data_IF_678931175929
#
_entry.id   IF_678931175929
#
_cell.length_a   1.000
_cell.length_b   1.000
_cell.length_c   1.000
_cell.angle_alpha   90.00
_cell.angle_beta   90.00
_cell.angle_gamma   90.00
#
_symmetry.space_group_name_H-M   'P 1'
#
loop_
_entity.id
_entity.type
_entity.pdbx_description
1 polymer ?
#
# COMPACT_ATOMS: atom_id res chain seq x y z
N UNK A 1 13.21 -9.87 -5.19
CA UNK A 1 13.35 -9.03 -5.73
C UNK A 1 12.39 -8.21 -4.96
N UNK A 2 10.91 -8.38 -5.53
CA UNK A 2 9.71 -7.55 -4.94
C UNK A 2 10.10 -6.74 -3.77
N UNK A 3 10.52 -7.78 -2.85
CA UNK A 3 10.14 -7.26 -1.48
C UNK A 3 11.49 -6.23 -1.00
N UNK A 4 12.47 -6.81 -1.59
CA UNK A 4 14.23 -5.78 -1.70
C UNK A 4 13.96 -4.70 -2.67
N UNK A 5 13.05 -4.68 -3.76
CA UNK A 5 12.52 -3.28 -4.18
C UNK A 5 11.84 -2.35 -3.24
N UNK A 6 10.62 -2.82 -2.80
CA UNK A 6 9.74 -2.49 -1.42
C UNK A 6 10.90 -1.71 -0.73
N UNK A 7 11.85 -2.41 -0.08
CA UNK A 7 12.35 -1.99 0.91
C UNK A 7 13.22 -0.80 0.64
N UNK A 8 13.69 -0.85 -0.14
CA UNK A 8 14.85 0.38 -0.55
C UNK A 8 13.87 1.75 -1.59
N UNK A 9 12.50 1.58 -1.45
CA UNK A 9 12.09 2.71 -2.51
C UNK A 9 11.33 3.21 -0.40
N UNK A 10 11.35 4.90 -0.75
CA UNK A 10 11.50 5.57 0.08
C UNK A 10 10.18 5.96 0.77
N UNK A 11 9.19 6.22 -0.29
CA UNK A 11 7.53 6.39 -0.59
C UNK A 11 6.56 4.58 -0.26
N UNK A 12 7.41 3.48 -0.03
CA UNK A 12 6.94 2.47 0.23
C UNK A 12 6.88 2.19 1.94
N UNK A 13 5.81 2.99 2.10
CA UNK A 13 5.79 2.50 4.31
C UNK A 13 5.68 1.03 4.44
N UNK A 14 5.23 0.53 3.77
CA UNK A 14 4.44 -1.26 4.34
C UNK A 14 4.85 -2.23 3.14
N UNK A 15 5.22 -3.23 3.56
CA UNK A 15 4.95 -4.49 2.66
C UNK A 15 3.69 -5.47 2.52
N UNK A 16 3.43 -5.61 1.47
CA UNK A 16 2.45 -6.67 1.29
C UNK A 16 3.29 -7.54 0.14
N UNK A 17 3.05 -8.94 0.50
CA UNK A 17 3.43 -9.61 -1.07
C UNK A 17 3.28 -9.89 -2.33
N UNK A 18 3.87 -9.25 -3.84
CA UNK A 18 3.52 -8.90 -4.80
C UNK A 18 3.00 -9.99 -5.62
N UNK A 19 2.85 -11.37 -4.79
CA UNK A 19 2.59 -12.99 -5.71
C UNK A 19 2.84 -13.54 -4.18
N UNK A 20 2.34 -15.11 -5.38
CA UNK A 20 1.96 -16.34 -4.48
C UNK A 20 3.35 -16.98 -4.76
N UNK A 21 3.81 -17.63 -4.20
CA UNK A 21 5.32 -18.19 -4.12
C UNK A 21 4.37 -19.50 -4.41
N UNK A 22 4.70 -20.37 -5.95
CA UNK A 22 4.50 -22.00 -6.04
C UNK A 22 5.49 -22.59 -6.65
N UNK A 23 6.71 -22.26 -6.02
CA UNK A 23 7.50 -23.31 -6.31
C UNK A 23 7.64 -24.07 -4.89
N UNK A 24 6.58 -24.21 -3.98
CA UNK A 24 6.75 -24.82 -2.69
C UNK A 24 5.67 -25.63 -2.84
N UNK A 25 5.64 -26.53 -1.47
CA UNK A 25 4.33 -26.96 -1.41
C UNK A 25 2.86 -26.21 -0.84
N UNK A 26 1.89 -26.17 -1.51
CA UNK A 26 0.93 -25.21 -0.77
C UNK A 26 0.91 -24.71 0.13
N UNK A 27 0.86 -25.67 1.74
CA UNK A 27 0.53 -25.68 2.77
C UNK A 27 1.63 -24.76 3.39
N UNK A 28 3.12 -24.61 2.74
CA UNK A 28 3.91 -23.52 3.33
C UNK A 28 4.39 -22.45 2.92
N UNK A 29 3.32 -21.93 1.68
CA UNK A 29 3.23 -20.66 0.66
C UNK A 29 3.60 -19.79 1.28
N UNK A 30 2.34 -19.39 2.33
CA UNK A 30 2.45 -18.36 3.68
C UNK A 30 3.94 -18.26 4.13
N UNK A 31 3.94 -19.52 5.08
CA UNK A 31 5.02 -19.40 5.48
C UNK A 31 7.02 -19.04 5.35
N UNK A 32 6.98 -19.64 4.23
CA UNK A 32 8.13 -19.91 3.30
C UNK A 32 8.12 -17.69 3.07
N UNK A 33 6.75 -17.28 2.13
CA UNK A 33 6.92 -15.90 2.05
C UNK A 33 7.05 -15.28 3.09
N UNK A 34 6.42 -15.50 4.14
CA UNK A 34 6.67 -14.27 5.26
C UNK A 34 7.68 -14.80 5.96
N UNK A 35 8.74 -16.01 6.03
CA UNK A 35 10.29 -15.99 6.22
C UNK A 35 10.84 -14.89 5.28
N UNK A 36 10.40 -15.15 4.10
CA UNK A 36 11.78 -13.85 2.86
C UNK A 36 11.21 -12.62 3.23
N UNK A 37 9.87 -12.03 3.45
CA UNK A 37 9.67 -10.92 4.01
C UNK A 37 10.80 -10.05 4.71
N UNK A 38 10.73 -10.81 6.20
CA UNK A 38 11.00 -10.68 7.38
C UNK A 38 12.73 -10.84 7.02
N UNK A 39 13.24 -11.78 6.26
CA UNK A 39 14.90 -11.38 5.60
C UNK A 39 14.90 -10.52 5.05
N UNK A 40 14.22 -10.06 4.10
CA UNK A 40 14.35 -8.98 3.18
C UNK A 40 13.88 -7.55 3.53
N UNK A 41 13.03 -7.03 4.55
CA UNK A 41 12.99 -6.10 4.96
C UNK A 41 12.64 -5.73 6.42
N UNK A 42 12.86 -4.67 6.93
CA UNK A 42 12.50 -4.00 8.17
C UNK A 42 11.22 -3.52 7.96
N UNK A 43 10.43 -3.17 7.32
CA UNK A 43 9.32 -1.89 7.03
C UNK A 43 7.87 -3.08 7.82
N UNK A 44 7.36 -2.35 8.11
CA UNK A 44 5.89 -3.54 8.86
C UNK A 44 5.42 -4.16 7.61
N UNK A 45 4.54 -5.29 7.60
CA UNK A 45 4.62 -6.01 6.73
C UNK A 45 2.87 -5.85 6.98
N UNK A 46 2.32 -6.72 6.01
CA UNK A 46 0.69 -7.19 5.69
C UNK A 46 0.85 -8.75 5.24
N UNK A 47 0.13 -9.89 6.04
CA UNK A 47 0.09 -10.63 5.65
C UNK A 47 -1.08 -11.36 5.84
N UNK A 48 -1.22 -12.29 4.27
CA UNK A 48 -1.90 -13.33 3.91
C UNK A 48 -2.21 -14.15 4.30
N UNK A 49 -2.76 -15.24 5.31
CA UNK A 49 -2.61 -16.56 5.81
C UNK A 49 -4.11 -17.35 5.38
N UNK A 50 -3.71 -18.96 4.79
CA UNK A 50 -4.70 -19.43 4.37
C UNK A 50 -5.59 -19.93 5.32
N UNK A 51 -5.01 -20.17 6.55
CA UNK A 51 -5.74 -21.03 7.82
C UNK A 51 -5.20 -20.49 9.29
N UNK A 52 -5.29 -20.53 10.13
CA UNK A 52 -5.33 -20.34 11.19
C UNK A 52 -4.01 -20.74 12.03
N UNK A 53 -3.27 -21.83 11.25
CA UNK A 53 -2.40 -22.56 11.42
C UNK A 53 -1.22 -22.21 10.56
N UNK A 54 -0.87 -21.36 9.49
CA UNK A 54 -0.40 -20.56 9.10
C UNK A 54 -0.27 -19.11 9.81
N UNK A 55 -1.12 -18.54 10.14
CA UNK A 55 -1.28 -17.73 10.99
C UNK A 55 -0.33 -17.79 12.19
N UNK A 56 -0.45 -18.50 13.14
CA UNK A 56 0.71 -19.00 14.65
C UNK A 56 2.04 -19.28 13.81
N UNK A 57 2.33 -19.93 12.44
CA UNK A 57 3.46 -19.47 12.78
C UNK A 57 4.02 -18.58 12.76
N UNK A 58 3.06 -17.28 11.75
CA UNK A 58 3.84 -16.19 11.02
C UNK A 58 3.51 -15.27 12.44
N UNK A 59 2.92 -15.99 13.45
CA UNK A 59 3.13 -15.13 15.27
C UNK A 59 4.39 -15.41 15.28
N UNK A 60 4.67 -16.92 15.28
CA UNK A 60 6.01 -17.53 16.06
C UNK A 60 7.43 -16.74 15.11
N UNK A 61 7.19 -16.37 14.12
CA UNK A 61 8.18 -15.95 13.45
C UNK A 61 8.53 -14.32 13.74
N UNK A 62 7.43 -14.00 13.57
CA UNK A 62 7.63 -12.67 14.00
C UNK A 62 7.74 -12.23 15.47
N UNK A 63 7.01 -13.02 16.64
CA UNK A 63 7.47 -12.97 17.70
C UNK A 63 8.88 -13.25 17.99
N UNK A 64 9.81 -14.16 17.12
CA UNK A 64 11.22 -14.43 17.57
C UNK A 64 11.80 -12.79 17.14
N UNK A 65 11.78 -12.71 15.96
CA UNK A 65 12.27 -10.95 15.10
C UNK A 65 11.92 -9.63 16.16
N UNK A 66 10.65 -9.93 17.01
CA UNK A 66 10.64 -9.13 17.81
C UNK A 66 10.97 -9.04 19.64
N UNK A 67 11.67 -10.57 20.06
CA UNK A 67 12.07 -11.50 20.94
C UNK A 67 10.86 -11.54 21.96
N UNK A 68 10.04 -11.21 21.87
CA UNK A 68 8.83 -11.86 22.24
C UNK A 68 7.40 -11.44 21.87
N UNK A 69 6.27 -12.37 22.17
CA UNK A 69 4.75 -12.35 21.91
C UNK A 69 4.79 -11.06 22.25
N UNK A 70 4.82 -10.74 24.09
CA UNK A 70 4.76 -9.24 24.14
C UNK A 70 5.42 -7.95 23.35
N UNK A 71 5.93 -8.24 23.05
CA UNK A 71 6.74 -7.42 22.99
C UNK A 71 6.34 -6.69 20.93
N UNK A 72 5.83 -7.84 20.30
CA UNK A 72 5.10 -8.30 18.97
C UNK A 72 4.06 -7.63 19.22
N UNK A 73 2.84 -7.56 20.46
CA UNK A 73 1.92 -7.12 20.94
C UNK A 73 1.88 -5.59 21.06
N UNK A 74 3.01 -5.01 21.91
CA UNK A 74 3.47 -3.87 22.04
C UNK A 74 4.03 -2.75 20.82
N UNK A 75 4.19 -3.58 19.65
CA UNK A 75 4.97 -3.17 18.77
C UNK A 75 4.95 -3.67 17.39
N UNK A 76 3.75 -3.77 16.71
CA UNK A 76 3.36 -4.70 15.70
C UNK A 76 4.20 -4.79 14.47
N UNK A 77 4.98 -5.79 14.10
CA UNK A 77 5.34 -5.90 12.69
C UNK A 77 4.89 -6.42 11.76
N UNK A 78 3.66 -6.91 11.94
CA UNK A 78 2.72 -7.34 11.08
C UNK A 78 1.24 -6.70 11.27
N UNK A 79 0.31 -6.78 10.13
CA UNK A 79 -0.97 -6.83 10.77
C UNK A 79 -1.58 -7.70 9.19
N UNK A 80 -2.33 -8.86 9.50
CA UNK A 80 -3.28 -9.92 9.21
C UNK A 80 -4.41 -9.00 7.87
N UNK A 81 -4.32 -9.70 7.13
CA UNK A 81 -5.40 -9.39 5.96
C UNK A 81 -6.30 -10.46 5.86
N UNK A 82 -7.54 -10.28 6.39
CA UNK A 82 -8.31 -11.05 6.20
C UNK A 82 -10.41 -10.46 5.60
N UNK A 83 -10.59 -11.40 5.34
CA UNK A 83 -11.99 -10.70 4.60
C UNK A 83 -13.68 -11.81 4.59
N UNK A 84 -14.61 -11.36 4.46
CA UNK A 84 -15.56 -12.32 4.65
C UNK A 84 -15.32 -12.26 2.67
N UNK A 85 -16.59 -13.48 2.47
CA UNK A 85 -17.05 -13.61 1.09
C UNK A 85 -17.88 -13.04 0.77
N UNK A 86 -18.21 -11.92 0.11
CA UNK A 86 -19.00 -11.30 -0.37
C UNK A 86 -19.99 -12.03 -1.31
N UNK A 87 -21.30 -12.19 -0.92
CA UNK A 87 -22.50 -11.15 -0.26
C UNK A 87 -22.50 -11.99 0.67
N UNK A 88 -22.08 -11.10 2.36
CA UNK A 88 -22.49 -11.39 3.97
C UNK A 88 -21.99 -12.88 3.88
N UNK A 89 -21.12 -13.50 3.30
CA UNK A 89 -20.35 -14.90 4.08
C UNK A 89 -19.48 -14.95 4.81
N UNK A 90 -19.17 -15.33 5.63
CA UNK A 90 -18.30 -15.91 6.43
C UNK A 90 -17.76 -16.83 6.81
N UNK A 91 -16.71 -17.18 6.11
CA UNK A 91 -15.60 -18.67 6.19
C UNK A 91 -15.23 -18.97 7.92
N UNK A 92 -15.15 -20.15 7.66
CA UNK A 92 -14.74 -20.49 9.10
C UNK A 92 -13.17 -20.27 9.47
N UNK A 93 -12.65 -20.18 8.14
CA UNK A 93 -11.02 -19.84 8.16
C UNK A 93 -10.52 -18.15 8.29
N UNK A 94 -11.81 -17.37 7.68
CA UNK A 94 -11.74 -16.13 7.96
C UNK A 94 -11.87 -15.86 9.18
N UNK A 95 -13.14 -16.41 10.34
CA UNK A 95 -13.44 -16.48 11.45
C UNK A 95 -12.16 -16.85 12.22
N UNK A 96 -12.04 -17.90 12.17
CA UNK A 96 -10.45 -18.41 13.08
C UNK A 96 -9.94 -17.12 13.19
N UNK A 97 -9.18 -16.48 12.11
CA UNK A 97 -8.27 -15.79 12.11
C UNK A 97 -8.11 -15.03 12.49
N UNK A 98 -9.54 -13.98 12.50
CA UNK A 98 -10.02 -12.98 12.63
C UNK A 98 -10.18 -12.98 14.54
N UNK A 99 -10.81 -14.09 14.83
CA UNK A 99 -10.51 -14.91 16.48
C UNK A 99 -9.09 -14.63 17.20
N UNK A 100 -8.22 -15.30 16.28
CA UNK A 100 -6.93 -15.49 16.98
C UNK A 100 -6.34 -14.53 16.75
N UNK A 101 -6.29 -13.27 15.95
CA UNK A 101 -5.69 -12.16 16.04
C UNK A 101 -6.32 -10.71 17.20
N UNK A 102 -7.50 -11.49 17.44
CA UNK A 102 -8.37 -10.65 18.48
C UNK A 102 -7.55 -11.52 19.85
N UNK A 103 -7.75 -12.41 20.26
CA UNK A 103 -6.95 -13.25 21.10
C UNK A 103 -5.48 -13.02 21.50
N UNK A 104 -4.96 -12.73 20.64
CA UNK A 104 -3.40 -11.93 20.72
C UNK A 104 -3.13 -10.73 20.07
N UNK A 105 -4.04 -10.11 19.98
CA UNK A 105 -3.94 -8.50 20.06
C UNK A 105 -3.43 -8.48 18.58
N UNK A 106 -2.97 -9.09 17.59
CA UNK A 106 -2.28 -8.76 16.53
C UNK A 106 -3.14 -7.92 15.65
N UNK A 107 -2.95 -6.82 14.65
CA UNK A 107 -3.83 -5.81 14.39
C UNK A 107 -4.28 -6.88 13.10
N UNK A 108 -5.76 -6.66 12.47
CA UNK A 108 -6.28 -7.25 11.45
C UNK A 108 -6.99 -6.15 11.08
N UNK A 109 -6.96 -6.23 9.36
CA UNK A 109 -7.63 -5.80 8.56
C UNK A 109 -8.81 -6.66 7.89
N UNK A 110 -9.98 -6.51 8.20
CA UNK A 110 -11.32 -7.11 7.84
C UNK A 110 -11.88 -6.44 6.76
N UNK A 111 -11.12 -7.06 5.23
CA UNK A 111 -11.48 -6.18 4.56
C UNK A 111 -12.72 -6.69 3.67
N UNK A 112 -13.89 -5.44 3.49
CA UNK A 112 -15.08 -6.27 2.73
C UNK A 112 -15.11 -6.15 1.20
N UNK A 113 -14.61 -7.05 0.45
CA UNK A 113 -14.21 -7.15 -0.95
C UNK A 113 -15.53 -7.51 -2.46
N UNK A 114 -16.70 -6.65 -2.07
CA UNK A 114 -17.90 -6.78 -2.89
C UNK A 114 -17.93 -6.09 -4.03
N UNK A 115 -17.98 -7.19 -4.90
CA UNK A 115 -17.78 -6.31 -6.37
C UNK A 115 -19.19 -5.83 -6.97
N UNK A 116 -19.14 -4.55 -7.33
CA UNK A 116 -20.64 -3.85 -7.44
C UNK A 116 -21.30 -4.23 -9.15
N UNK A 117 -22.21 -4.84 -8.62
CA UNK A 117 -22.81 -5.11 -10.04
C UNK A 117 -23.10 -7.02 -10.34
N UNK A 118 -21.66 -7.53 -9.51
CA UNK A 118 -21.50 -8.97 -9.38
C UNK A 118 -21.70 -9.69 -8.13
N UNK A 119 -21.21 -9.47 -6.62
CA UNK A 119 -21.49 -9.73 -5.39
C UNK A 119 -22.02 -8.60 -4.45
N UNK A 120 -22.35 -7.26 -5.21
CA UNK A 120 -23.39 -6.08 -4.51
C UNK A 120 -24.00 -5.67 -5.32
N UNK A 121 -25.35 -4.86 -4.76
CA UNK A 121 -25.56 -3.38 -5.78
C UNK A 121 -24.82 -2.91 -6.42
N UNK A 122 -25.67 -3.18 -7.87
CA UNK A 122 -24.36 -1.99 -8.56
C UNK A 122 -24.35 -0.33 -8.60
N UNK A 123 -25.03 -0.06 -7.51
CA UNK A 123 -24.87 1.22 -7.39
C UNK A 123 -23.99 1.65 -6.06
N UNK A 124 -22.95 2.34 -6.77
CA UNK A 124 -21.91 2.65 -5.22
C UNK A 124 -22.44 2.99 -3.98
N UNK A 125 -23.51 3.13 -3.29
CA UNK A 125 -23.91 3.61 -2.49
C UNK A 125 -24.69 2.27 -1.66
N UNK A 126 -25.15 1.30 -2.95
CA UNK A 126 -25.44 0.04 -2.56
C UNK A 126 -24.65 -0.87 -2.18
N UNK A 127 -23.06 -0.85 -2.77
CA UNK A 127 -21.70 -1.34 -2.49
C UNK A 127 -21.16 -1.16 -0.76
N UNK A 128 -21.24 0.38 -0.91
CA UNK A 128 -21.27 1.32 0.44
C UNK A 128 -21.85 0.53 1.50
N UNK A 129 -22.94 0.59 1.17
CA UNK A 129 -24.17 -0.20 2.44
C UNK A 129 -23.62 -1.68 2.68
N UNK A 130 -23.39 -2.61 1.67
CA UNK A 130 -23.32 -3.89 2.09
C UNK A 130 -21.89 -4.49 2.67
N UNK A 131 -20.74 -3.71 1.91
CA UNK A 131 -19.16 -3.43 2.37
C UNK A 131 -19.50 -3.16 3.85
N UNK A 132 -19.85 -1.99 4.03
CA UNK A 132 -20.10 -1.46 5.73
C UNK A 132 -20.61 -2.54 6.89
N UNK A 133 -21.78 -3.43 6.51
CA UNK A 133 -22.33 -4.49 7.05
C UNK A 133 -21.47 -5.74 7.41
N UNK A 134 -20.59 -5.86 6.12
CA UNK A 134 -19.61 -7.18 6.11
C UNK A 134 -18.50 -6.53 7.51
N UNK A 135 -17.76 -5.54 7.27
CA UNK A 135 -16.78 -4.73 7.74
C UNK A 135 -17.21 -4.67 9.71
N UNK A 136 -18.60 -4.24 9.72
CA UNK A 136 -19.39 -4.08 10.85
C UNK A 136 -19.22 -5.72 11.74
N UNK A 137 -19.94 -6.46 11.26
CA UNK A 137 -19.80 -7.82 11.59
C UNK A 137 -18.42 -8.41 12.49
N UNK A 138 -17.59 -8.10 11.26
CA UNK A 138 -16.35 -8.26 11.60
C UNK A 138 -16.18 -7.70 13.17
N UNK A 139 -15.48 -6.32 12.85
CA UNK A 139 -15.59 -5.62 14.16
C UNK A 139 -16.52 -6.10 15.67
N UNK A 140 -17.78 -6.91 15.31
CA UNK A 140 -18.50 -7.07 16.50
C UNK A 140 -17.80 -8.28 16.58
N UNK A 141 -17.46 -9.34 16.04
CA UNK A 141 -17.03 -10.50 16.47
C UNK A 141 -15.61 -10.64 17.13
N UNK A 142 -14.73 -9.77 16.66
CA UNK A 142 -13.68 -9.11 17.27
C UNK A 142 -13.74 -8.38 18.61
N UNK A 143 -14.34 -7.67 18.79
CA UNK A 143 -14.63 -7.42 19.92
C UNK A 143 -15.52 -7.92 21.32
N UNK A 144 -15.82 -8.80 20.59
CA UNK A 144 -16.52 -9.60 21.38
C UNK A 144 -15.78 -10.56 21.94
N UNK A 145 -14.23 -10.97 21.45
CA UNK A 145 -13.30 -11.78 21.72
C UNK A 145 -12.68 -10.83 22.35
N UNK A 146 -12.29 -10.01 22.50
CA UNK A 146 -11.29 -9.13 23.22
C UNK A 146 -11.47 -7.34 23.11
N UNK A 147 -12.31 -7.01 23.68
CA UNK A 147 -12.24 -5.45 23.36
C UNK A 147 -10.82 -4.82 23.59
N UNK A 148 -10.68 -3.58 22.65
CA UNK A 148 -9.80 -2.59 22.59
C UNK A 148 -8.73 -3.48 21.75
N UNK A 149 -8.76 -5.09 20.96
CA UNK A 149 -7.95 -4.99 20.20
C UNK A 149 -7.82 -4.43 18.89
N UNK A 150 -6.85 -4.51 18.08
CA UNK A 150 -6.40 -3.42 17.32
C UNK A 150 -7.40 -4.16 15.84
N UNK A 151 -7.67 -3.36 15.13
CA UNK A 151 -8.94 -3.69 14.04
C UNK A 151 -9.03 -2.34 13.00
N UNK A 152 -8.39 -2.66 11.37
CA UNK A 152 -8.12 -2.12 11.19
C UNK A 152 -9.80 -1.80 10.11
N UNK A 153 -10.78 -1.20 9.57
CA UNK A 153 -12.16 -0.96 8.81
C UNK A 153 -11.43 -1.29 7.63
N UNK A 154 -11.24 -2.08 6.65
CA UNK A 154 -10.89 -2.29 5.29
C UNK A 154 -12.37 -2.78 4.42
N UNK A 155 -11.63 -2.49 3.08
CA UNK A 155 -12.62 -2.81 2.27
C UNK A 155 -11.29 -2.59 0.79
N UNK A 156 -11.86 -3.09 -0.08
CA UNK A 156 -11.01 -3.49 -1.65
C UNK A 156 -12.54 -4.10 -2.60
N UNK A 157 -12.10 -3.29 -3.60
CA UNK A 157 -12.58 -3.39 -4.85
C UNK A 157 -13.34 -2.63 -5.58
N UNK A 158 -13.77 -2.88 -6.62
CA UNK A 158 -14.44 -1.91 -7.72
C UNK A 158 -15.87 -2.45 -8.20
N UNK A 159 -16.17 -1.95 -9.14
CA UNK A 159 -17.37 -2.52 -10.33
C UNK A 159 -16.82 -3.64 -11.24
N UNK A 160 -17.97 -4.11 -11.31
CA UNK A 160 -17.74 -4.99 -12.61
C UNK A 160 -18.20 -4.11 -13.89
N UNK A 161 -17.48 -4.24 -14.82
CA UNK A 161 -17.89 -3.87 -16.44
C UNK A 161 -18.46 -5.22 -16.66
N UNK A 162 -20.12 -4.74 -16.95
CA UNK A 162 -20.69 -6.02 -17.25
C UNK A 162 -20.83 -6.44 -18.67
N UNK A 163 -20.67 -5.46 -19.43
CA UNK A 163 -19.93 -5.93 -20.81
C UNK A 163 -18.52 -6.92 -20.68
N UNK A 164 -17.54 -6.97 -20.41
CA UNK A 164 -16.78 -8.10 -20.05
C UNK A 164 -16.40 -8.79 -19.13
N UNK A 165 -17.40 -8.66 -17.94
CA UNK A 165 -17.43 -9.42 -17.01
C UNK A 165 -15.86 -9.32 -15.92
N UNK A 166 -15.23 -8.21 -16.27
CA UNK A 166 -14.23 -8.11 -15.67
C UNK A 166 -14.33 -6.85 -14.68
N UNK A 167 -13.46 -7.38 -13.52
CA UNK A 167 -13.39 -5.89 -12.23
C UNK A 167 -12.66 -4.62 -12.61
N UNK A 168 -13.26 -3.60 -12.58
CA UNK A 168 -12.43 -2.00 -12.50
C UNK A 168 -12.11 -1.46 -11.70
N UNK A 169 -10.82 -1.93 -10.89
CA UNK A 169 -10.36 -1.48 -9.51
C UNK A 169 -10.37 -0.04 -9.90
N UNK A 170 -9.49 0.74 -10.36
CA UNK A 170 -9.58 1.95 -10.67
C UNK A 170 -10.22 3.13 -11.46
N UNK A 171 -11.23 2.30 -11.69
CA UNK A 171 -12.28 3.41 -12.38
C UNK A 171 -12.94 4.32 -11.11
N UNK A 172 -13.62 5.24 -11.94
CA UNK A 172 -13.99 6.54 -11.04
C UNK A 172 -14.98 6.26 -9.94
N UNK A 173 -15.97 4.63 -10.53
CA UNK A 173 -16.93 4.48 -9.21
C UNK A 173 -15.77 3.87 -7.99
N UNK A 174 -15.00 3.20 -8.03
CA UNK A 174 -14.24 2.52 -6.87
C UNK A 174 -13.73 3.76 -6.60
N UNK A 175 -13.17 4.95 -6.76
CA UNK A 175 -12.75 5.94 -6.25
C UNK A 175 -13.73 6.44 -5.64
N UNK A 176 -15.23 6.59 -6.02
CA UNK A 176 -15.98 7.25 -5.04
C UNK A 176 -16.83 6.10 -3.75
N UNK A 177 -16.20 4.96 -4.25
CA UNK A 177 -16.68 3.23 -2.90
C UNK A 177 -15.69 4.13 -1.79
N UNK A 178 -14.45 3.92 -2.22
CA UNK A 178 -13.43 3.88 -1.45
C UNK A 178 -13.74 5.13 -0.76
N UNK A 179 -13.72 6.37 -0.93
CA UNK A 179 -14.06 7.42 -0.60
C UNK A 179 -15.33 7.57 0.54
N UNK A 180 -16.04 6.82 0.34
CA UNK A 180 -17.70 6.91 1.21
C UNK A 180 -16.93 5.44 2.39
N UNK A 181 -16.31 4.59 1.90
CA UNK A 181 -15.62 3.68 2.80
C UNK A 181 -15.19 4.51 3.84
N UNK A 182 -14.10 5.35 3.14
CA UNK A 182 -13.13 6.23 3.97
C UNK A 182 -13.76 7.22 4.92
N UNK A 183 -15.00 7.75 4.63
CA UNK A 183 -16.09 8.63 5.81
C UNK A 183 -16.38 7.36 6.98
N UNK A 184 -16.83 6.47 6.25
CA UNK A 184 -17.41 5.73 7.88
C UNK A 184 -16.64 5.01 8.21
N UNK A 185 -15.63 4.79 7.83
CA UNK A 185 -14.40 4.62 8.68
C UNK A 185 -13.97 5.96 9.88
N UNK A 186 -13.89 7.30 9.51
CA UNK A 186 -13.75 8.17 10.18
C UNK A 186 -15.51 8.52 11.31
N UNK A 187 -16.43 8.07 10.53
CA UNK A 187 -17.93 7.82 11.60
C UNK A 187 -17.06 6.93 12.95
N UNK A 188 -16.93 5.42 12.70
CA UNK A 188 -16.62 4.91 13.81
C UNK A 188 -15.75 4.91 14.39
N UNK A 189 -14.62 6.29 13.93
CA UNK A 189 -13.57 6.51 14.58
C UNK A 189 -12.21 5.20 14.42
N UNK A 190 -12.20 4.57 13.06
CA UNK A 190 -11.44 3.44 12.96
C UNK A 190 -10.33 3.80 12.00
N UNK A 191 -9.21 3.19 11.93
CA UNK A 191 -8.43 3.59 10.92
C UNK A 191 -8.64 2.56 9.41
N UNK A 192 -8.50 3.27 8.26
CA UNK A 192 -9.28 2.67 7.16
C UNK A 192 -8.44 2.10 6.19
N UNK A 193 -8.58 1.06 6.18
CA UNK A 193 -7.88 0.58 4.38
C UNK A 193 -8.23 0.64 3.45
N UNK A 194 -7.65 0.68 2.20
CA UNK A 194 -8.43 0.38 1.19
C UNK A 194 -6.75 0.49 -0.19
N UNK A 195 -7.24 0.90 -1.34
CA UNK A 195 -6.58 0.38 -2.86
C UNK A 195 -5.75 1.95 -2.89
N UNK A 196 -4.85 1.11 -3.83
CA UNK A 196 -4.01 2.82 -4.35
C UNK A 196 -3.17 2.07 -5.29
N UNK A 197 -3.29 2.48 -6.65
CA UNK A 197 -1.67 2.43 -7.57
C UNK A 197 -2.00 1.41 -8.32
N UNK A 198 -2.93 0.11 -8.34
CA UNK A 198 -3.43 -0.57 -8.86
C UNK A 198 -4.10 -0.03 -9.70
N UNK A 199 -3.92 -0.85 -11.50
CA UNK A 199 -4.84 -0.86 -12.43
C UNK A 199 -5.45 -1.84 -13.62
N UNK A 200 -6.16 -1.54 -14.19
CA UNK A 200 -6.37 -2.51 -15.76
C UNK A 200 -5.89 -2.66 -16.64
N UNK A 201 -4.93 -1.56 -17.15
CA UNK A 201 -4.00 -1.93 -17.65
C UNK A 201 -2.96 -3.03 -17.58
N UNK A 202 -2.54 -3.90 -18.86
CA UNK A 202 -1.52 -5.34 -18.47
C UNK A 202 -0.40 -5.00 -18.93
N UNK A 203 -0.05 -3.59 -18.87
CA UNK A 203 1.35 -3.53 -18.96
C UNK A 203 1.71 -2.36 -18.48
N UNK A 204 2.97 -1.89 -18.08
CA UNK A 204 3.42 -0.52 -17.64
C UNK A 204 3.07 0.30 -18.81
N UNK A 205 1.73 1.47 -18.64
CA UNK A 205 2.27 2.12 -20.22
C UNK A 205 1.39 3.86 -19.58
N UNK A 206 0.62 4.24 -20.27
CA UNK A 206 0.43 5.48 -19.61
C UNK A 206 -1.26 5.29 -19.12
N UNK A 207 -1.94 4.07 -19.84
CA UNK A 207 -3.26 3.76 -19.01
C UNK A 207 -2.36 3.53 -17.50
N UNK A 208 -1.78 2.61 -17.17
CA UNK A 208 -1.67 2.16 -15.46
C UNK A 208 -1.17 3.49 -14.89
N UNK A 209 -0.27 4.15 -15.57
CA UNK A 209 0.24 5.38 -14.80
C UNK A 209 -0.66 6.44 -14.67
N UNK A 210 -1.72 6.82 -15.73
CA UNK A 210 -2.55 7.49 -15.00
C UNK A 210 -3.88 7.09 -14.09
N UNK A 211 -4.49 5.84 -14.20
CA UNK A 211 -5.08 4.76 -12.90
C UNK A 211 -4.26 4.85 -11.90
N UNK A 212 -3.44 4.52 -11.72
CA UNK A 212 -2.22 5.01 -10.28
C UNK A 212 -1.96 5.89 -9.91
N UNK A 213 -2.00 6.93 -10.90
CA UNK A 213 -1.97 8.74 -10.23
C UNK A 213 -3.13 9.09 -9.87
N UNK A 214 -4.27 8.54 -10.46
CA UNK A 214 -5.37 9.46 -10.17
C UNK A 214 -6.29 8.81 -8.72
N UNK A 215 -5.72 7.42 -8.98
CA UNK A 215 -6.37 6.82 -7.75
C UNK A 215 -5.34 6.80 -6.55
N UNK A 216 -3.98 7.25 -6.47
CA UNK A 216 -3.09 7.75 -5.13
C UNK A 216 -3.43 9.08 -4.97
N UNK A 217 -3.34 10.19 -5.55
CA UNK A 217 -4.02 11.15 -5.29
C UNK A 217 -5.71 11.24 -4.54
N UNK A 218 -5.95 10.84 -5.09
CA UNK A 218 -7.57 10.29 -4.04
C UNK A 218 -7.94 10.03 -2.90
N UNK A 219 -7.30 8.45 -3.16
CA UNK A 219 -6.89 7.97 -1.67
C UNK A 219 -6.35 8.90 -0.31
N UNK A 220 -5.13 9.98 -0.98
CA UNK A 220 -4.91 10.62 0.09
C UNK A 220 -5.83 12.10 0.44
N UNK A 221 -6.39 12.04 -0.66
CA UNK A 221 -7.52 13.61 -0.63
C UNK A 221 -8.64 12.60 0.65
N UNK A 222 -8.86 11.72 -0.04
CA UNK A 222 -10.24 11.13 0.94
C UNK A 222 -9.45 10.97 2.55
N UNK A 223 -8.29 10.80 2.65
CA UNK A 223 -7.84 10.66 3.97
C UNK A 223 -7.51 9.00 4.64
N UNK A 224 -7.58 8.09 3.64
CA UNK A 224 -7.73 6.84 3.76
C UNK A 224 -5.99 6.48 4.38
N UNK A 225 -6.25 5.61 5.59
CA UNK A 225 -5.01 5.74 6.39
C UNK A 225 -3.95 5.00 5.56
N UNK A 226 -4.79 3.05 5.17
CA UNK A 226 -3.13 2.63 5.38
C UNK A 226 -3.83 1.88 3.13
N UNK A 227 -2.88 2.14 2.39
CA UNK A 227 -3.39 2.17 1.18
C UNK A 227 -2.41 1.00 0.57
N UNK A 228 -2.91 -0.15 0.10
CA UNK A 228 -2.22 -0.64 -0.81
C UNK A 228 -2.27 -0.91 -2.42
N UNK A 229 -1.79 -1.93 -3.37
CA UNK A 229 -1.84 -2.50 -4.48
C UNK A 229 -1.06 -1.97 -5.29
N UNK A 230 0.04 -1.28 -5.11
CA UNK A 230 1.05 -0.21 -5.62
C UNK A 230 2.01 -1.36 -6.71
N UNK A 231 1.71 -0.76 -8.14
CA UNK A 231 3.04 -2.22 -8.85
C UNK A 231 2.39 -2.99 -9.61
N UNK A 232 0.80 -3.38 -8.89
CA UNK A 232 -0.18 -4.37 -9.53
C UNK A 232 -0.69 -3.42 -11.06
N UNK A 233 -1.07 -4.33 -12.05
CA UNK A 233 -1.73 -4.76 -13.05
C UNK A 233 -2.59 -5.69 -13.03
N UNK A 234 -3.58 -5.07 -14.53
CA UNK A 234 -4.40 -6.20 -14.69
C UNK A 234 -5.46 -6.74 -13.33
N UNK A 235 -5.84 -5.61 -12.66
CA UNK A 235 -6.49 -5.98 -11.81
C UNK A 235 -6.18 -6.66 -10.60
N UNK A 236 -5.23 -6.65 -10.35
CA UNK A 236 -4.25 -7.73 -9.56
C UNK A 236 -3.46 -8.99 -9.75
N UNK A 237 -4.03 -8.99 -11.10
CA UNK A 237 -3.14 -10.51 -11.31
C UNK A 237 -1.80 -10.91 -11.90
N UNK A 238 -1.31 -9.30 -12.36
CA UNK A 238 -0.12 -9.34 -12.55
C UNK A 238 0.62 -8.28 -11.75
N UNK A 239 1.86 -8.03 -12.39
CA UNK A 239 3.04 -6.67 -11.26
C UNK A 239 3.74 -6.81 -12.64
N UNK A 240 4.40 -5.36 -12.14
CA UNK A 240 5.92 -4.59 -12.99
C UNK A 240 6.36 -3.87 -12.56
N UNK A 241 7.74 -4.25 -11.68
CA UNK A 241 8.69 -3.51 -10.91
C UNK A 241 9.01 -2.35 -11.45
N UNK A 242 8.91 -2.00 -12.71
CA UNK A 242 8.48 -0.66 -13.43
C UNK A 242 7.72 0.22 -12.81
N UNK A 243 6.00 -0.45 -12.77
CA UNK A 243 5.01 -0.04 -12.57
C UNK A 243 5.15 0.66 -11.01
N UNK A 244 5.96 -0.53 -10.18
CA UNK A 244 5.80 0.27 -8.14
C UNK A 244 6.66 1.46 -8.21
N UNK A 245 7.76 1.13 -9.21
CA UNK A 245 9.26 2.52 -8.89
C UNK A 245 8.33 3.51 -9.81
N UNK A 246 7.81 4.05 -10.52
CA UNK A 246 6.64 4.79 -10.84
C UNK A 246 5.77 5.40 -9.99
N UNK A 247 4.81 4.12 -9.39
CA UNK A 247 4.50 4.21 -8.05
C UNK A 247 4.60 5.13 -6.93
N UNK A 248 6.06 4.74 -6.62
CA UNK A 248 6.91 5.58 -5.19
C UNK A 248 7.31 6.69 -5.85
N UNK A 249 7.07 7.04 -7.25
CA UNK A 249 7.56 8.66 -7.64
C UNK A 249 6.03 9.60 -7.60
N UNK A 250 4.66 8.59 -7.96
CA UNK A 250 3.39 8.78 -8.05
C UNK A 250 3.22 9.41 -6.10
N UNK A 251 3.37 8.61 -5.55
CA UNK A 251 3.36 8.81 -4.39
C UNK A 251 4.41 10.28 -3.71
N UNK A 252 5.34 10.26 -3.92
CA UNK A 252 6.27 11.20 -3.76
C UNK A 252 5.09 12.61 -3.89
N UNK A 253 5.15 12.65 -5.01
CA UNK A 253 4.62 13.98 -6.08
C UNK A 253 3.24 13.98 -5.15
N UNK A 254 2.40 13.13 -4.95
CA UNK A 254 1.14 13.21 -4.01
C UNK A 254 1.93 13.59 -2.64
N UNK A 255 2.20 13.18 -2.08
CA UNK A 255 2.54 13.61 -0.93
C UNK A 255 2.73 15.53 -0.61
N UNK A 256 3.79 15.59 -1.86
CA UNK A 256 3.95 17.13 -1.93
C UNK A 256 2.86 17.69 -2.48
N UNK A 257 2.19 17.07 -3.33
CA UNK A 257 0.78 17.99 -3.79
C UNK A 257 -0.18 18.23 -2.56
N UNK A 258 -0.46 17.35 -1.77
CA UNK A 258 -1.40 17.70 -0.48
C UNK A 258 -0.56 18.34 0.72
N UNK A 259 0.57 18.36 0.51
CA UNK A 259 1.16 19.42 1.74
C UNK A 259 0.85 20.67 2.09
N UNK A 260 0.59 21.03 3.37
CA UNK A 260 0.03 22.31 3.45
C UNK A 260 0.86 23.30 3.15
N UNK A 261 -0.17 24.61 2.72
CA UNK A 261 0.40 25.89 2.07
C UNK A 261 0.56 26.97 2.95
N UNK A 262 2.36 27.15 3.33
CA UNK A 262 2.69 27.94 4.53
C UNK A 262 2.27 28.92 3.89
N UNK A 263 1.93 30.35 4.38
CA UNK A 263 1.08 31.45 4.24
C UNK A 263 1.36 32.46 5.19
N UNK A 264 2.76 32.39 6.37
CA UNK A 264 3.19 33.17 6.88
C UNK A 264 3.99 34.06 6.26
N UNK A 265 4.74 35.29 7.37
CA UNK A 265 5.29 36.48 6.67
C UNK A 265 6.85 36.02 5.40
N UNK A 266 7.35 34.80 6.07
CA UNK A 266 8.39 34.33 5.40
C UNK A 266 8.30 33.63 3.95
N UNK A 267 6.94 32.69 3.92
CA UNK A 267 6.46 32.02 2.65
C UNK A 267 5.49 33.35 1.74
N UNK A 268 5.10 34.27 2.21
CA UNK A 268 4.70 35.37 1.56
C UNK A 268 5.71 35.87 0.46
N UNK A 269 6.84 36.17 1.06
CA UNK A 269 8.11 37.27 0.39
C UNK A 269 7.66 38.88 0.13
N UNK A 270 6.39 39.24 0.81
CA UNK A 270 6.75 40.40 0.79
C UNK A 270 7.64 41.43 0.42
N UNK A 271 8.92 41.36 1.18
CA UNK A 271 10.16 42.15 1.71
C UNK A 271 10.94 41.76 -0.20
N UNK A 272 10.96 40.11 -0.66
CA UNK A 272 10.89 40.55 -1.83
C UNK A 272 10.00 40.66 -2.65
N UNK A 273 9.00 40.66 -2.69
CA UNK A 273 8.33 41.95 -4.20
C UNK A 273 8.36 43.17 -4.03
N UNK A 274 8.88 43.78 -2.69
CA UNK A 274 9.34 45.24 -2.28
C UNK A 274 10.39 45.58 -3.00
N UNK A 275 11.26 44.35 -2.91
CA UNK A 275 12.80 44.83 -3.42
C UNK A 275 12.73 44.64 -4.81
N UNK A 276 11.95 43.51 -5.48
CA UNK A 276 11.97 43.27 -6.85
C UNK A 276 11.35 44.09 -7.69
N UNK A 277 10.37 45.16 -7.31
CA UNK A 277 9.71 46.23 -8.03
C UNK A 277 9.27 45.79 -9.31
N UNK A 278 8.75 46.55 -9.94
CA UNK A 278 7.82 46.48 -11.17
C UNK A 278 8.77 45.83 -12.27
N UNK A 279 8.36 44.96 -13.01
CA UNK A 279 9.26 44.42 -13.78
C UNK A 279 10.50 43.74 -13.22
N UNK A 280 10.70 43.34 -12.90
CA UNK A 280 11.69 43.01 -12.67
C UNK A 280 11.80 41.52 -12.14
N UNK A 281 12.48 40.58 -11.72
CA UNK A 281 12.94 38.94 -11.51
C UNK A 281 13.21 38.60 -10.17
N UNK A 282 13.45 37.14 -9.96
CA UNK A 282 13.61 36.78 -8.56
C UNK A 282 14.41 35.85 -9.09
N UNK A 283 15.44 35.79 -9.87
CA UNK A 283 16.53 35.09 -10.08
C UNK A 283 17.35 34.35 -9.15
N UNK A 284 17.89 36.12 -8.82
CA UNK A 284 18.94 36.27 -8.17
C UNK A 284 18.43 36.71 -6.33
N UNK A 285 17.12 36.48 -6.38
CA UNK A 285 17.09 37.09 -4.87
C UNK A 285 16.92 36.49 -4.00
N UNK A 286 17.56 36.79 -2.41
CA UNK A 286 17.56 36.14 -1.48
C UNK A 286 16.17 35.23 -1.20
N UNK A 287 15.36 35.61 -1.18
CA UNK A 287 14.45 34.43 -0.91
C UNK A 287 13.87 33.45 -1.96
N UNK A 288 14.05 33.57 -3.43
CA UNK A 288 14.30 32.31 -4.21
C UNK A 288 15.70 31.64 -3.64
N UNK A 289 17.20 31.97 -3.51
CA UNK A 289 18.09 31.35 -2.63
C UNK A 289 17.55 30.63 -1.81
N UNK A 290 17.04 31.32 -0.95
CA UNK A 290 16.59 30.07 0.38
C UNK A 290 15.63 28.81 0.25
N UNK A 291 14.63 29.32 -0.60
CA UNK A 291 13.51 28.30 -0.97
C UNK A 291 13.46 27.27 -2.26
N UNK A 292 14.83 27.85 -2.95
CA UNK A 292 14.66 27.17 -4.32
C UNK A 292 14.98 25.60 -3.71
N UNK A 293 15.05 24.91 -3.73
CA UNK A 293 15.41 23.62 -2.60
C UNK A 293 14.20 22.79 -2.09
N UNK A 294 13.16 23.86 -2.05
CA UNK A 294 12.01 23.29 -1.28
C UNK A 294 11.23 22.68 -2.46
N UNK A 295 10.92 22.81 -4.14
CA UNK A 295 10.37 22.48 -4.71
C UNK A 295 10.54 21.09 -4.98
N UNK A 296 9.58 19.99 -5.25
CA UNK A 296 9.60 19.03 -5.16
C UNK A 296 10.77 18.57 -6.76
N UNK A 297 11.10 17.30 -6.47
CA UNK A 297 12.07 16.93 -7.82
C UNK A 297 11.96 15.21 -7.44
N UNK A 298 11.43 14.78 -8.71
CA UNK A 298 11.21 13.32 -8.94
C UNK A 298 12.58 12.83 -9.41
N UNK A 299 12.36 11.26 -8.85
CA UNK A 299 13.63 10.44 -9.42
C UNK A 299 13.77 10.30 -11.06
N UNK A 300 12.88 10.43 -11.64
CA UNK A 300 12.18 9.86 -12.83
C UNK A 300 11.29 10.64 -14.16
N UNK A 301 11.18 11.87 -13.23
CA UNK A 301 10.50 12.86 -14.09
C UNK A 301 11.77 13.62 -14.80
N UNK A 302 11.95 14.01 -15.82
CA UNK A 302 12.33 15.19 -16.44
C UNK A 302 11.97 16.05 -16.75
N UNK A 303 13.03 17.15 -16.04
CA UNK A 303 12.96 18.67 -16.24
C UNK A 303 13.75 19.11 -17.01
N UNK A 304 14.28 18.57 -17.87
CA UNK A 304 15.32 19.05 -19.01
C UNK A 304 14.79 19.44 -19.77
N UNK A 305 15.55 20.10 -20.81
CA UNK A 305 15.15 20.74 -22.46
C UNK A 305 14.93 19.47 -23.23
N UNK A 306 14.17 20.03 -24.22
CA UNK A 306 14.43 18.83 -25.50
C UNK A 306 15.76 18.25 -25.72
N UNK A 307 16.51 19.34 -26.36
CA UNK A 307 17.92 19.33 -26.70
C UNK A 307 18.65 18.68 -25.79
N UNK A 308 18.45 18.82 -24.14
CA UNK A 308 19.18 17.45 -23.44
C UNK A 308 19.02 16.49 -22.80
N UNK A 309 17.45 15.98 -22.82
CA UNK A 309 16.67 15.34 -22.95
C UNK A 309 17.34 14.14 -24.23
N UNK A 310 17.00 14.68 -25.30
CA UNK A 310 17.81 14.38 -26.43
C UNK A 310 19.17 13.58 -26.50
N UNK A 311 19.99 14.59 -25.90
CA UNK A 311 21.38 14.16 -25.44
C UNK A 311 21.53 12.90 -24.82
N UNK A 312 20.83 13.12 -24.10
CA UNK A 312 20.69 11.93 -22.40
C UNK A 312 20.33 10.83 -22.96
N UNK A 313 20.27 10.30 -24.35
CA UNK A 313 19.22 8.99 -24.95
C UNK A 313 18.02 9.07 -24.92
N UNK A 314 17.13 9.90 -25.14
CA UNK A 314 15.83 10.19 -24.71
C UNK A 314 14.96 9.02 -24.47
N UNK A 315 15.08 8.32 -22.82
CA UNK A 315 14.54 7.91 -22.27
C UNK A 315 13.15 8.26 -21.96
N UNK A 316 12.13 7.31 -21.44
CA UNK A 316 10.74 7.49 -21.31
C UNK A 316 11.01 7.25 -19.95
N UNK A 317 9.99 7.41 -19.20
CA UNK A 317 9.84 7.17 -18.06
C UNK A 317 10.05 5.77 -17.64
N UNK A 318 9.23 5.33 -18.18
CA UNK A 318 9.87 3.05 -18.33
C UNK A 318 10.63 2.92 -18.66
N UNK A 319 11.63 3.37 -19.28
CA UNK A 319 13.06 3.11 -19.38
C UNK A 319 13.65 3.71 -18.02
N UNK A 320 13.48 4.86 -17.83
CA UNK A 320 14.49 5.02 -16.60
C UNK A 320 13.43 4.31 -15.09
N UNK A 321 12.63 4.07 -15.24
CA UNK A 321 12.25 2.99 -13.89
C UNK A 321 12.53 1.68 -14.14
N UNK A 322 13.20 0.90 -15.20
CA UNK A 322 14.01 -0.17 -15.59
C UNK A 322 15.34 -0.18 -15.15
N UNK A 323 15.81 1.39 -15.22
CA UNK A 323 17.04 0.99 -15.05
C UNK A 323 17.26 1.54 -13.58
N UNK A 324 16.20 2.32 -12.82
CA UNK A 324 16.38 2.46 -11.81
C UNK A 324 15.97 0.60 -10.80
N UNK A 325 15.27 0.15 -11.49
CA UNK A 325 14.90 -1.49 -10.76
C UNK A 325 16.53 -2.41 -11.12
N UNK A 326 17.01 -1.87 -12.01
CA UNK A 326 18.40 -3.05 -12.22
C UNK A 326 19.13 -2.34 -11.61
N UNK A 327 19.38 -0.80 -10.84
CA UNK A 327 20.08 -0.68 -10.01
C UNK A 327 20.14 -1.01 -8.58
N UNK A 328 18.66 -0.70 -7.95
CA UNK A 328 18.53 -1.31 -7.01
C UNK A 328 18.72 -2.88 -6.50
N UNK A 329 18.10 -3.65 -7.34
CA UNK A 329 18.57 -5.43 -7.53
C UNK A 329 19.73 -5.53 -7.42
N UNK A 330 20.68 -4.78 -8.49
CA UNK A 330 21.94 -4.71 -8.18
C UNK A 330 23.00 -4.54 -7.09
N UNK A 331 22.64 -3.31 -6.09
CA UNK A 331 23.67 -2.71 -5.31
C UNK A 331 23.02 -2.60 -3.97
N UNK A 332 21.57 -2.77 -3.82
CA UNK A 332 20.61 -3.13 -2.38
C UNK A 332 20.87 -4.42 -2.02
N UNK A 333 21.48 -3.93 -0.49
CA UNK A 333 21.04 -5.34 0.51
C UNK A 333 20.62 -4.97 1.36
N UNK A 334 19.60 -5.48 1.49
CA UNK A 334 18.63 -5.86 2.88
C UNK A 334 19.39 -5.80 4.13
N UNK A 335 19.23 -5.08 5.26
CA UNK A 335 20.21 -5.48 6.35
C UNK A 335 19.51 -7.20 6.92
N UNK A 336 20.82 -8.06 7.32
CA UNK A 336 20.24 -9.03 7.53
C UNK A 336 20.15 -9.29 9.20
N UNK A 337 18.80 -10.37 9.59
CA UNK A 337 18.23 -10.82 10.37
C UNK A 337 19.57 -11.28 11.56
N UNK A 338 19.59 -10.77 12.49
CA UNK A 338 20.65 -11.99 13.47
C UNK A 338 20.58 -13.28 13.85
N UNK A 339 21.56 -13.96 13.39
CA UNK A 339 22.04 -15.25 13.07
C UNK A 339 20.55 -16.05 13.73
N UNK A 340 20.71 -16.15 15.13
CA UNK A 340 19.62 -16.60 16.23
C UNK A 340 18.42 -17.05 16.14
N UNK A 341 18.06 -15.13 14.90
CA UNK A 341 16.52 -14.92 14.57
C UNK A 341 16.18 -16.16 13.31
N UNK A 342 17.15 -15.65 12.53
CA UNK A 342 17.32 -16.55 11.11
C UNK A 342 16.77 -17.80 11.44
N UNK A 343 17.82 -18.44 12.25
CA UNK A 343 18.11 -20.06 12.97
C UNK A 343 16.68 -20.53 13.33
N UNK A 344 15.95 -19.04 14.42
CA UNK A 344 14.51 -19.82 14.62
C UNK A 344 13.72 -20.21 13.99
N UNK A 345 13.28 -18.87 12.56
CA UNK A 345 12.43 -18.99 11.75
C UNK A 345 12.94 -20.31 10.89
N UNK A 346 13.79 -20.98 10.46
CA UNK A 346 13.92 -22.11 9.88
C UNK A 346 13.81 -23.45 11.15
N UNK A 347 13.72 -23.38 12.18
CA UNK A 347 13.08 -24.49 13.10
C UNK A 347 11.77 -23.95 13.10
N UNK A 348 10.98 -23.31 12.84
CA UNK A 348 9.60 -23.04 12.50
C UNK A 348 8.92 -23.90 11.61
N UNK A 349 9.57 -23.61 10.22
CA UNK A 349 9.46 -23.86 9.13
C UNK A 349 9.57 -25.15 9.06
N UNK A 350 10.52 -25.84 9.77
CA UNK A 350 11.11 -27.02 9.72
C UNK A 350 9.87 -27.76 10.58
N UNK A 351 9.75 -27.58 11.47
CA UNK A 351 8.30 -27.79 12.41
C UNK A 351 7.11 -27.73 11.35
N UNK A 352 7.16 -27.08 10.61
CA UNK A 352 5.43 -27.11 9.77
C UNK A 352 5.75 -27.94 8.62
N UNK A 353 6.45 -28.07 8.11
CA UNK A 353 6.89 -29.05 6.79
C UNK A 353 6.40 -30.73 7.18
#
# INVERSE_FOLDING_TARGET
DGITLCDCLENIDFIMSMGLISDVETHMNTREQYAVMLRKSEKPQIVVCDDVNDLKDVIAMAAAVRGSLENLQHRPLFAVYCEPTSPLVNTFEAIDKLLLCAEQRIPVNYAAGGLSGGTTPVTAGGTILLNNAECLLGLVIHQLKNPGAPFLYGFGNGPMDLRTMQSIYASPTAIQIQGGMCEMARYYQLPSWGEAGDGVSKICDEQSTMEASHFILMAALQGCNITHDVGYLDCGLSISFEHLVICDEIISRTKATVKELKTDEEYLGYDAIARVGHGGNYILDKHTYDHMKEEWSGDLSDFNSYETWHSKGKLSMRERAHQKVEHILSNYQPEPLPAEVDARIDEILEQAR
#
